data_IF_589909346285
#
_entry.id   IF_589909346285
#
_cell.length_a   1.000
_cell.length_b   1.000
_cell.length_c   1.000
_cell.angle_alpha   90.00
_cell.angle_beta   90.00
_cell.angle_gamma   90.00
#
_symmetry.space_group_name_H-M   'P 1'
#
loop_
_entity.id
_entity.type
_entity.pdbx_description
1 polymer ?
#
# COMPACT_ATOMS: atom_id res chain seq x y z
N UNK A 1 -50.50 -11.35 -26.41
CA UNK A 1 -48.94 -11.33 -25.92
C UNK A 1 -48.18 -12.39 -25.96
N UNK A 2 -47.05 -12.28 -26.99
CA UNK A 2 -46.20 -12.99 -27.35
C UNK A 2 -44.95 -13.13 -26.31
N UNK A 3 -44.25 -14.62 -26.27
CA UNK A 3 -43.53 -14.99 -24.76
C UNK A 3 -41.91 -14.06 -25.39
N UNK A 4 -42.18 -13.51 -24.51
CA UNK A 4 -40.13 -12.44 -24.27
C UNK A 4 -39.56 -13.61 -24.72
N UNK A 5 -38.54 -13.85 -25.68
CA UNK A 5 -37.24 -14.43 -25.79
C UNK A 5 -36.48 -14.44 -25.03
N UNK A 6 -35.86 -14.88 -23.87
CA UNK A 6 -34.50 -15.06 -22.94
C UNK A 6 -33.91 -14.45 -23.92
N UNK A 7 -33.17 -13.11 -23.63
CA UNK A 7 -31.87 -13.03 -24.35
C UNK A 7 -30.84 -13.72 -23.75
N UNK A 8 -30.29 -14.64 -25.33
CA UNK A 8 -29.39 -15.48 -25.04
C UNK A 8 -27.84 -14.62 -24.34
N UNK A 9 -27.78 -15.35 -22.86
CA UNK A 9 -26.37 -14.62 -22.38
C UNK A 9 -25.21 -14.41 -23.20
N UNK A 10 -25.01 -13.81 -23.84
CA UNK A 10 -23.20 -13.31 -24.65
C UNK A 10 -22.56 -14.76 -24.15
N UNK A 11 -21.14 -15.12 -24.79
CA UNK A 11 -20.34 -15.81 -24.53
C UNK A 11 -19.73 -15.46 -22.75
N UNK A 12 -19.16 -14.81 -22.75
CA UNK A 12 -18.59 -13.94 -21.39
C UNK A 12 -19.73 -13.79 -20.36
N UNK A 13 -20.57 -13.47 -20.57
CA UNK A 13 -21.32 -12.95 -19.32
C UNK A 13 -22.06 -14.65 -18.67
N UNK A 14 -22.20 -15.52 -19.90
CA UNK A 14 -22.52 -16.78 -19.56
C UNK A 14 -21.50 -17.33 -19.08
N UNK A 15 -20.29 -17.56 -19.31
CA UNK A 15 -19.01 -18.13 -18.45
C UNK A 15 -18.79 -17.30 -17.21
N UNK A 16 -18.79 -16.42 -17.10
CA UNK A 16 -18.78 -15.67 -15.93
C UNK A 16 -20.04 -15.75 -14.70
N UNK A 17 -21.05 -16.18 -15.10
CA UNK A 17 -21.75 -16.87 -14.20
C UNK A 17 -21.86 -18.40 -13.74
N UNK A 18 -21.01 -19.14 -14.64
CA UNK A 18 -20.69 -20.33 -14.53
C UNK A 18 -19.48 -20.64 -13.22
N UNK A 19 -18.53 -19.68 -13.49
CA UNK A 19 -17.52 -19.59 -12.76
C UNK A 19 -18.00 -19.07 -11.55
N UNK A 20 -18.88 -18.13 -11.49
CA UNK A 20 -19.27 -17.81 -9.89
C UNK A 20 -20.25 -18.92 -9.68
N UNK A 21 -20.78 -19.75 -9.83
CA UNK A 21 -21.36 -20.79 -9.70
C UNK A 21 -20.75 -22.22 -9.13
N UNK A 22 -19.69 -22.07 -9.82
CA UNK A 22 -18.36 -22.80 -9.58
C UNK A 22 -17.91 -22.50 -8.54
N UNK A 23 -17.56 -21.18 -8.28
CA UNK A 23 -16.75 -20.75 -7.17
C UNK A 23 -17.79 -21.04 -5.72
N UNK A 24 -18.94 -20.59 -5.74
CA UNK A 24 -19.79 -20.48 -4.51
C UNK A 24 -20.23 -22.52 -4.21
N UNK A 25 -20.21 -23.09 -4.99
CA UNK A 25 -20.55 -24.33 -5.12
C UNK A 25 -18.97 -25.03 -3.91
N UNK A 26 -17.86 -24.35 -4.32
CA UNK A 26 -16.38 -24.92 -3.92
C UNK A 26 -16.71 -24.24 -2.38
N UNK A 27 -16.77 -22.87 -2.38
CA UNK A 27 -16.84 -22.91 -1.12
C UNK A 27 -17.86 -23.63 0.09
N UNK A 28 -19.05 -23.91 -0.15
CA UNK A 28 -20.68 -24.58 0.09
C UNK A 28 -20.19 -26.09 0.48
N UNK A 29 -19.46 -26.60 -0.66
CA UNK A 29 -19.40 -28.10 -0.81
C UNK A 29 -18.25 -28.54 -0.70
N UNK A 30 -16.91 -27.58 -0.52
CA UNK A 30 -15.86 -28.30 -0.65
C UNK A 30 -14.80 -28.89 -2.06
N UNK A 31 -14.40 -29.20 -2.41
CA UNK A 31 -13.92 -29.63 -3.38
C UNK A 31 -13.96 -31.02 -3.61
N UNK A 32 -13.96 -31.63 -2.11
CA UNK A 32 -14.35 -33.12 -2.33
C UNK A 32 -15.52 -33.74 -2.57
N UNK A 33 -16.70 -32.93 -2.31
CA UNK A 33 -17.79 -33.38 -3.11
C UNK A 33 -18.61 -32.45 -4.08
N UNK A 34 -17.77 -31.52 -4.90
CA UNK A 34 -18.00 -30.75 -5.75
C UNK A 34 -17.95 -31.45 -6.82
N UNK A 35 -19.33 -31.83 -7.84
CA UNK A 35 -19.44 -32.32 -9.52
C UNK A 35 -19.54 -31.29 -10.08
N UNK A 36 -19.36 -31.85 -11.46
CA UNK A 36 -20.13 -30.89 -12.69
C UNK A 36 -21.78 -30.53 -12.90
N UNK A 37 -21.96 -31.69 -12.19
CA UNK A 37 -23.52 -31.72 -12.31
C UNK A 37 -24.01 -30.66 -10.82
N UNK A 38 -23.64 -31.40 -9.99
CA UNK A 38 -23.38 -29.63 -8.87
C UNK A 38 -23.59 -29.12 -9.39
N UNK A 39 -22.43 -28.76 -10.06
CA UNK A 39 -22.33 -26.86 -10.33
C UNK A 39 -23.18 -26.56 -11.85
N UNK A 40 -23.68 -27.36 -12.45
CA UNK A 40 -24.88 -27.30 -13.40
C UNK A 40 -26.14 -26.81 -12.73
N UNK A 41 -26.70 -27.89 -12.04
CA UNK A 41 -27.77 -27.56 -11.06
C UNK A 41 -27.47 -26.20 -10.23
N UNK A 42 -26.06 -25.45 -9.85
CA UNK A 42 -26.32 -24.32 -9.13
C UNK A 42 -26.43 -23.05 -10.39
N UNK A 43 -25.71 -23.31 -11.06
CA UNK A 43 -25.46 -22.36 -12.57
C UNK A 43 -26.98 -22.24 -12.96
N UNK A 44 -27.83 -23.09 -12.79
CA UNK A 44 -29.07 -23.58 -13.85
C UNK A 44 -29.32 -23.89 -15.12
N UNK A 45 -28.32 -24.72 -15.59
CA UNK A 45 -27.66 -25.24 -16.99
C UNK A 45 -27.54 -26.37 -17.04
N UNK A 46 -26.91 -27.32 -18.33
CA UNK A 46 -26.75 -28.46 -18.56
C UNK A 46 -25.08 -29.02 -18.13
N UNK A 47 -24.80 -29.97 -18.03
CA UNK A 47 -23.22 -30.27 -17.61
C UNK A 47 -22.60 -30.47 -19.23
N UNK A 48 -23.37 -30.67 -20.55
CA UNK A 48 -22.57 -30.26 -21.53
C UNK A 48 -22.56 -29.24 -21.84
N UNK A 49 -23.15 -28.07 -21.05
CA UNK A 49 -22.27 -26.83 -21.31
C UNK A 49 -21.40 -26.40 -20.68
N UNK A 50 -20.60 -26.92 -19.19
CA UNK A 50 -19.74 -27.14 -18.99
C UNK A 50 -18.51 -27.56 -19.62
N UNK A 51 -18.88 -28.93 -19.94
CA UNK A 51 -17.96 -29.70 -20.48
C UNK A 51 -17.35 -29.14 -21.67
N UNK A 52 -18.08 -28.43 -22.66
CA UNK A 52 -17.69 -27.53 -23.47
C UNK A 52 -16.17 -26.63 -23.40
N UNK A 53 -16.62 -26.22 -22.14
CA UNK A 53 -15.53 -25.51 -21.71
C UNK A 53 -14.46 -25.54 -20.81
N UNK A 54 -14.55 -27.12 -20.00
CA UNK A 54 -13.56 -27.05 -19.38
C UNK A 54 -13.53 -28.91 -19.24
N UNK A 55 -12.77 -29.48 -19.65
CA UNK A 55 -12.60 -30.99 -19.58
C UNK A 55 -13.45 -31.76 -18.63
N UNK A 56 -12.76 -31.11 -17.38
CA UNK A 56 -12.82 -31.80 -16.11
C UNK A 56 -13.39 -30.55 -14.72
N UNK A 57 -13.27 -31.58 -13.41
CA UNK A 57 -13.90 -30.74 -12.38
C UNK A 57 -12.68 -29.57 -12.51
N UNK A 58 -11.64 -30.27 -12.30
CA UNK A 58 -10.03 -29.35 -11.93
C UNK A 58 -10.00 -28.79 -12.72
N UNK A 59 -10.18 -28.56 -13.87
CA UNK A 59 -10.36 -27.07 -14.85
C UNK A 59 -11.03 -25.97 -14.25
N UNK A 60 -12.39 -26.98 -14.39
CA UNK A 60 -13.83 -26.07 -14.22
C UNK A 60 -13.07 -24.94 -12.77
N UNK A 61 -12.67 -26.05 -11.46
CA UNK A 61 -11.99 -25.37 -10.19
C UNK A 61 -11.39 -24.07 -10.05
N UNK A 62 -9.78 -24.30 -11.23
CA UNK A 62 -8.96 -23.70 -11.36
C UNK A 62 -9.48 -21.96 -11.73
N UNK A 63 -10.19 -22.57 -13.02
CA UNK A 63 -11.02 -21.25 -13.81
C UNK A 63 -11.69 -20.64 -13.00
N UNK A 64 -12.87 -20.84 -11.68
CA UNK A 64 -13.45 -20.20 -10.79
C UNK A 64 -12.41 -19.47 -9.58
N UNK A 65 -11.74 -19.85 -9.07
CA UNK A 65 -10.70 -19.73 -8.33
C UNK A 65 -9.90 -17.89 -9.21
N UNK A 66 -9.37 -18.56 -10.59
CA UNK A 66 -8.83 -17.40 -10.79
C UNK A 66 -9.95 -16.23 -10.89
N UNK A 67 -11.55 -16.51 -11.38
CA UNK A 67 -12.10 -15.72 -11.85
C UNK A 67 -12.57 -14.88 -10.50
N UNK A 68 -12.67 -15.87 -9.37
CA UNK A 68 -13.00 -15.00 -8.00
C UNK A 68 -11.64 -14.21 -7.43
N UNK A 69 -10.46 -14.46 -8.20
CA UNK A 69 -9.61 -13.39 -7.41
C UNK A 69 -9.35 -12.20 -8.39
N UNK A 70 -9.85 -12.23 -9.82
CA UNK A 70 -9.67 -10.90 -10.53
C UNK A 70 -11.05 -9.94 -10.57
N UNK A 71 -12.04 -10.78 -10.20
CA UNK A 71 -13.13 -9.58 -9.72
C UNK A 71 -13.19 -9.08 -8.48
N UNK A 72 -12.25 -9.51 -6.99
CA UNK A 72 -11.84 -9.08 -6.08
C UNK A 72 -10.50 -8.60 -5.96
N UNK A 73 -10.08 -7.34 -6.60
CA UNK A 73 -9.03 -7.01 -6.24
C UNK A 73 -8.36 -5.90 -5.28
N UNK A 74 -7.46 -6.30 -4.98
CA UNK A 74 -6.83 -5.30 -3.38
C UNK A 74 -6.59 -4.18 -4.19
N UNK A 75 -7.00 -3.43 -2.85
CA UNK A 75 -6.76 -1.97 -3.60
C UNK A 75 -5.30 -1.15 -3.26
N UNK A 76 -4.68 -0.74 -3.63
CA UNK A 76 -3.63 -0.25 -3.78
C UNK A 76 -3.63 1.22 -2.40
N UNK A 77 -3.47 0.79 -1.34
CA UNK A 77 -3.39 2.22 -0.50
C UNK A 77 -2.41 3.25 -1.28
N UNK A 78 -2.35 4.68 -0.91
CA UNK A 78 -1.29 5.68 -0.81
C UNK A 78 -2.08 6.44 0.23
N UNK A 79 -1.24 6.16 1.57
CA UNK A 79 -1.69 6.92 2.97
C UNK A 79 -0.64 8.03 3.14
N UNK A 80 0.33 8.71 2.16
CA UNK A 80 1.13 9.74 1.89
C UNK A 80 2.73 8.78 2.54
N UNK A 81 3.08 7.53 2.80
CA UNK A 81 4.30 7.06 3.58
C UNK A 81 4.25 5.61 3.00
N UNK A 82 5.65 5.36 2.51
CA UNK A 82 5.84 3.88 2.29
C UNK A 82 5.31 2.83 3.33
N UNK A 83 5.61 3.30 4.33
CA UNK A 83 5.20 2.53 5.70
C UNK A 83 4.13 2.30 6.12
N UNK A 84 3.17 3.46 5.76
CA UNK A 84 1.71 3.51 5.61
C UNK A 84 0.80 2.46 4.79
N UNK A 85 1.74 2.91 3.29
CA UNK A 85 1.34 2.10 1.72
C UNK A 85 1.48 0.00 2.40
N UNK A 86 2.57 -0.09 2.87
CA UNK A 86 2.78 -1.51 3.06
C UNK A 86 2.43 -1.88 4.02
N UNK A 87 1.87 -1.03 5.69
CA UNK A 87 0.95 -1.61 6.29
C UNK A 87 -0.29 -1.67 6.18
N UNK A 88 -0.77 -1.12 5.03
CA UNK A 88 -2.33 -1.13 4.36
C UNK A 88 -2.52 -1.57 4.00
N UNK A 89 -1.96 -2.06 2.88
CA UNK A 89 -1.65 -3.05 1.57
C UNK A 89 -1.17 -4.86 2.13
N UNK A 90 -0.79 -4.68 3.33
CA UNK A 90 -0.38 -6.06 3.69
C UNK A 90 -1.14 -6.57 4.51
N UNK A 91 -1.64 -5.81 5.01
CA UNK A 91 -3.39 -6.22 6.10
C UNK A 91 -4.30 -6.72 4.89
N UNK A 92 -4.42 -5.68 4.14
CA UNK A 92 -5.97 -5.87 3.35
C UNK A 92 -5.49 -7.12 2.36
N UNK A 93 -4.60 -7.81 2.15
CA UNK A 93 -3.98 -8.88 1.03
C UNK A 93 -3.89 -10.09 2.44
N UNK A 94 -3.33 -10.19 3.43
CA UNK A 94 -3.74 -11.04 4.70
C UNK A 94 -5.18 -11.09 4.84
N UNK A 95 -6.09 -10.52 5.10
CA UNK A 95 -7.64 -10.33 5.22
C UNK A 95 -8.09 -10.99 4.10
N UNK A 96 -8.18 -10.22 2.81
CA UNK A 96 -8.21 -10.58 1.92
C UNK A 96 -7.75 -12.32 0.90
N UNK A 97 -7.05 -12.95 1.78
CA UNK A 97 -6.19 -14.04 0.74
C UNK A 97 -5.85 -15.12 1.56
N UNK A 98 -5.98 -15.16 2.82
CA UNK A 98 -6.41 -16.19 4.26
C UNK A 98 -7.45 -17.63 3.42
N UNK A 99 -8.61 -16.73 3.68
CA UNK A 99 -9.76 -17.73 3.21
C UNK A 99 -9.52 -18.48 2.00
N UNK A 100 -8.95 -17.66 0.85
CA UNK A 100 -8.60 -18.32 -0.30
C UNK A 100 -7.44 -19.31 -0.17
N UNK A 101 -6.71 -19.13 0.15
CA UNK A 101 -5.38 -19.86 0.64
C UNK A 101 -5.86 -21.18 1.67
N UNK A 102 -6.64 -21.33 2.30
CA UNK A 102 -7.40 -22.55 3.01
C UNK A 102 -8.33 -22.96 2.18
N UNK A 103 -9.20 -22.51 1.24
CA UNK A 103 -9.72 -22.94 0.02
C UNK A 103 -9.18 -23.83 -0.76
N UNK A 104 -7.70 -23.59 -1.35
CA UNK A 104 -6.58 -23.88 -2.19
C UNK A 104 -6.10 -24.80 -1.58
N UNK A 105 -5.44 -24.82 0.02
CA UNK A 105 -5.57 -25.79 0.38
C UNK A 105 -5.78 -27.21 0.17
N UNK A 106 -6.95 -26.81 1.41
CA UNK A 106 -8.42 -27.96 1.13
C UNK A 106 -8.59 -28.71 0.32
N UNK A 107 -8.65 -27.45 -1.23
CA UNK A 107 -9.02 -28.44 -2.60
C UNK A 107 -7.88 -29.15 -3.02
N UNK A 108 -6.79 -29.26 -2.81
CA UNK A 108 -5.11 -29.76 -3.10
C UNK A 108 -5.16 -30.92 -2.47
N UNK A 109 -5.27 -30.60 -1.07
CA UNK A 109 -5.30 -31.84 -0.05
C UNK A 109 -7.07 -32.79 -0.55
N UNK A 110 -7.71 -32.38 -1.27
CA UNK A 110 -8.56 -33.12 -1.83
C UNK A 110 -8.62 -33.77 -2.81
N UNK A 111 -7.24 -33.72 -3.42
CA UNK A 111 -7.13 -34.24 -4.93
C UNK A 111 -7.34 -33.43 -6.12
N UNK A 112 -7.24 -31.94 -5.89
CA UNK A 112 -6.99 -30.94 -6.84
C UNK A 112 -6.11 -31.14 -7.86
N UNK A 113 -5.94 -31.47 -9.15
CA UNK A 113 -4.41 -31.72 -9.50
C UNK A 113 -4.59 -30.45 -10.45
N UNK A 114 -3.53 -30.14 -10.41
CA UNK A 114 -2.68 -28.72 -11.18
C UNK A 114 -1.96 -29.58 -12.58
N UNK A 115 -2.30 -30.54 -12.74
CA UNK A 115 -1.96 -31.44 -14.28
C UNK A 115 -0.50 -32.12 -13.69
N UNK A 116 0.00 -32.97 -14.47
CA UNK A 116 0.79 -33.84 -13.85
C UNK A 116 2.75 -32.78 -13.54
N UNK A 117 3.28 -32.74 -12.57
CA UNK A 117 4.62 -32.59 -12.25
C UNK A 117 4.66 -31.18 -12.03
N UNK A 118 3.48 -30.33 -12.12
CA UNK A 118 3.22 -28.76 -11.40
C UNK A 118 4.41 -29.00 -10.31
N UNK A 119 5.24 -28.42 -9.95
CA UNK A 119 6.04 -28.03 -9.20
C UNK A 119 5.35 -26.82 -8.45
N UNK A 120 5.44 -26.67 -6.53
CA UNK A 120 4.91 -25.96 -6.00
C UNK A 120 4.86 -24.29 -6.34
N UNK A 121 5.95 -23.94 -6.86
CA UNK A 121 5.70 -22.40 -7.54
C UNK A 121 4.69 -22.31 -8.77
N UNK A 122 4.84 -23.59 -9.68
CA UNK A 122 3.67 -23.48 -10.78
C UNK A 122 2.27 -23.50 -10.28
N UNK A 123 2.04 -24.05 -9.38
CA UNK A 123 0.85 -24.30 -8.15
C UNK A 123 0.42 -22.75 -7.71
N UNK A 124 1.65 -22.16 -6.69
CA UNK A 124 1.30 -21.11 -6.46
C UNK A 124 1.02 -19.99 -7.51
N UNK A 125 1.98 -20.13 -8.89
CA UNK A 125 1.62 -18.89 -10.23
C UNK A 125 0.29 -18.91 -10.57
N UNK A 126 -0.57 -20.26 -10.74
CA UNK A 126 -1.59 -20.85 -10.99
C UNK A 126 -2.93 -19.92 -9.88
N UNK A 127 -3.18 -20.31 -8.74
CA UNK A 127 -3.25 -19.53 -7.81
C UNK A 127 -3.46 -18.22 -7.73
N UNK A 128 -2.12 -18.00 -7.59
CA UNK A 128 -1.83 -16.54 -7.07
C UNK A 128 -2.09 -15.39 -8.13
N UNK A 129 -1.71 -15.81 -9.28
CA UNK A 129 -0.92 -15.07 -10.03
C UNK A 129 -0.41 -14.48 -10.20
N UNK A 130 0.00 -12.99 -11.04
CA UNK A 130 0.80 -12.40 -10.94
C UNK A 130 0.18 -10.94 -9.99
N UNK A 131 -0.49 -11.29 -8.89
CA UNK A 131 -0.95 -10.46 -8.16
C UNK A 131 0.35 -9.25 -7.61
N UNK A 132 0.90 -9.73 -7.10
CA UNK A 132 2.24 -8.92 -6.88
C UNK A 132 2.67 -8.26 -8.30
N UNK A 133 1.98 -7.28 -8.67
CA UNK A 133 1.68 -6.02 -9.60
C UNK A 133 1.64 -4.73 -9.42
N UNK A 134 0.91 -4.53 -8.38
CA UNK A 134 0.61 -3.10 -7.88
C UNK A 134 1.72 -2.59 -6.49
N UNK A 135 2.65 -3.51 -5.96
CA UNK A 135 3.62 -2.91 -5.60
C UNK A 135 4.75 -2.10 -6.06
N UNK A 136 4.57 -1.99 -7.47
CA UNK A 136 5.46 -0.88 -8.64
C UNK A 136 5.10 0.50 -8.10
N UNK A 137 3.74 0.40 -7.81
CA UNK A 137 3.27 2.13 -7.91
C UNK A 137 3.71 2.32 -6.39
N UNK A 138 3.81 1.35 -4.87
CA UNK A 138 3.65 1.80 -4.01
C UNK A 138 5.27 2.37 -4.06
N UNK A 139 5.94 1.44 -4.64
CA UNK A 139 7.73 2.20 -4.40
C UNK A 139 8.23 2.83 -5.48
N UNK A 140 7.42 3.51 -6.44
CA UNK A 140 7.55 4.30 -6.97
C UNK A 140 7.63 5.88 -6.78
N UNK A 141 5.67 5.78 -5.54
CA UNK A 141 5.81 7.37 -4.96
C UNK A 141 6.58 7.01 -4.11
N UNK A 142 6.84 6.18 -3.49
CA UNK A 142 8.21 6.33 -2.29
C UNK A 142 9.17 6.67 -2.88
N UNK A 143 9.73 6.67 -4.02
CA UNK A 143 10.84 6.97 -4.70
C UNK A 143 10.46 8.74 -4.61
N UNK A 144 9.29 8.69 -5.53
CA UNK A 144 9.25 10.02 -6.12
C UNK A 144 9.25 11.12 -4.70
N UNK A 145 8.60 10.48 -3.67
CA UNK A 145 8.82 11.26 -2.48
C UNK A 145 10.31 11.17 -1.39
N UNK A 146 11.12 10.70 -2.12
CA UNK A 146 12.08 10.49 -1.58
C UNK A 146 12.47 9.39 -0.21
N UNK A 147 11.42 8.74 0.03
CA UNK A 147 11.96 7.79 1.09
C UNK A 147 12.85 6.80 0.95
N UNK A 148 12.71 6.09 -0.34
CA UNK A 148 13.75 5.21 -0.71
C UNK A 148 14.30 5.35 -2.02
N UNK A 149 15.41 4.81 -2.48
CA UNK A 149 16.25 4.81 -3.58
C UNK A 149 16.06 3.51 -4.78
N UNK A 150 15.41 4.18 -5.85
CA UNK A 150 14.82 2.61 -6.48
C UNK A 150 15.97 2.32 -7.22
N UNK A 151 16.84 3.28 -7.50
CA UNK A 151 18.18 2.90 -8.78
C UNK A 151 19.15 1.92 -8.06
N UNK A 152 19.54 2.14 -6.45
CA UNK A 152 20.26 1.62 -5.31
C UNK A 152 19.51 -0.07 -4.72
N UNK A 153 18.24 -0.21 -5.12
CA UNK A 153 17.39 -1.79 -4.44
C UNK A 153 17.14 -2.52 -5.46
N UNK A 154 17.71 -3.92 -4.79
CA UNK A 154 17.15 -5.38 -6.06
C UNK A 154 15.63 -5.39 -5.40
N UNK A 155 15.16 -6.08 -6.72
CA UNK A 155 13.83 -6.30 -6.60
C UNK A 155 13.54 -7.53 -5.53
N UNK A 156 15.04 -8.12 -4.74
CA UNK A 156 14.44 -9.27 -4.03
C UNK A 156 14.58 -8.74 -2.69
N UNK A 157 14.97 -7.19 -2.52
CA UNK A 157 14.33 -6.61 -1.24
C UNK A 157 13.09 -6.08 -1.51
N UNK A 158 12.69 -5.23 -2.10
CA UNK A 158 11.39 -4.82 -2.72
C UNK A 158 10.54 -5.87 -2.54
N UNK A 159 10.74 -7.18 -2.78
CA UNK A 159 9.43 -8.27 -2.89
C UNK A 159 9.48 -9.33 -1.27
N UNK A 160 10.80 -9.04 -0.49
CA UNK A 160 10.72 -9.04 0.72
C UNK A 160 9.47 -9.44 1.58
N UNK A 161 8.75 -8.19 1.90
CA UNK A 161 7.52 -7.76 2.71
C UNK A 161 6.83 -9.25 2.37
N UNK A 162 6.27 -8.83 0.79
CA UNK A 162 4.97 -9.54 0.12
C UNK A 162 5.70 -11.54 0.76
N UNK A 163 6.56 -11.67 0.23
CA UNK A 163 7.19 -13.03 0.44
C UNK A 163 6.73 -13.34 1.70
N UNK A 164 6.92 -12.39 3.16
CA UNK A 164 6.88 -13.11 4.31
C UNK A 164 5.84 -12.84 4.66
N UNK A 165 4.54 -12.34 3.84
CA UNK A 165 3.16 -12.25 4.20
C UNK A 165 2.34 -13.60 4.27
N UNK A 166 3.38 -13.90 2.53
CA UNK A 166 2.72 -14.78 1.81
C UNK A 166 3.32 -16.13 2.86
N UNK A 167 4.63 -16.62 2.68
CA UNK A 167 4.86 -17.45 3.75
C UNK A 167 3.75 -17.67 4.89
N UNK A 168 3.68 -17.01 5.69
CA UNK A 168 2.74 -16.80 6.92
C UNK A 168 1.32 -17.06 6.60
N UNK A 169 0.72 -16.61 5.48
CA UNK A 169 -0.26 -17.22 4.79
C UNK A 169 -0.77 -18.57 4.57
N UNK A 170 0.39 -19.00 3.64
CA UNK A 170 0.50 -20.27 2.90
C UNK A 170 0.81 -21.66 3.86
N UNK A 171 1.42 -21.29 5.20
CA UNK A 171 1.11 -22.04 6.12
C UNK A 171 0.44 -22.10 7.48
N UNK A 172 0.31 -20.84 7.89
CA UNK A 172 -1.18 -20.73 8.76
C UNK A 172 -2.28 -20.85 8.18
N UNK A 173 -2.46 -20.33 6.95
CA UNK A 173 -3.69 -20.17 6.50
C UNK A 173 -5.18 -19.50 7.15
N UNK A 174 -4.39 -18.87 7.83
CA UNK A 174 -5.02 -17.40 8.64
C UNK A 174 -4.64 -16.06 8.24
N UNK A 175 -5.36 -15.48 8.43
CA UNK A 175 -4.94 -14.05 8.51
C UNK A 175 -3.59 -13.58 9.66
N UNK A 176 -2.79 -12.87 9.26
CA UNK A 176 -1.70 -12.51 10.09
C UNK A 176 -1.80 -11.81 11.10
N UNK A 177 -1.28 -11.74 12.53
CA UNK A 177 -1.49 -10.72 13.14
C UNK A 177 -1.13 -9.43 13.22
N UNK A 178 -1.98 -8.54 13.23
CA UNK A 178 -0.95 -6.87 13.11
C UNK A 178 0.36 -6.43 13.74
N UNK A 179 0.76 -7.31 14.71
CA UNK A 179 1.86 -7.17 15.05
C UNK A 179 2.93 -7.86 14.10
N UNK A 180 2.62 -9.01 13.22
CA UNK A 180 3.75 -9.47 12.83
C UNK A 180 3.93 -8.71 11.70
N UNK A 181 2.87 -8.20 10.98
CA UNK A 181 2.90 -7.62 9.91
C UNK A 181 3.74 -6.36 9.59
N UNK A 182 3.38 -5.40 11.02
CA UNK A 182 4.38 -4.92 11.80
C UNK A 182 5.49 -4.87 11.37
N UNK A 183 5.83 -5.83 12.80
CA UNK A 183 7.51 -6.17 12.64
C UNK A 183 8.15 -6.07 10.79
N UNK A 184 8.04 -6.98 10.09
CA UNK A 184 7.55 -7.13 8.81
C UNK A 184 8.08 -5.59 8.00
N UNK A 185 7.56 -4.81 8.37
CA UNK A 185 7.33 -3.47 7.77
C UNK A 185 8.54 -2.84 8.55
N UNK A 186 8.07 -2.61 9.99
CA UNK A 186 9.41 -1.76 11.00
C UNK A 186 10.50 -2.18 11.00
N UNK A 187 11.14 -3.57 11.36
CA UNK A 187 12.25 -4.07 12.11
C UNK A 187 12.64 -4.70 10.70
N UNK A 188 12.06 -5.20 9.55
CA UNK A 188 12.86 -6.15 8.89
C UNK A 188 12.89 -4.93 6.97
N UNK A 189 11.63 -4.55 6.67
CA UNK A 189 12.15 -4.11 5.23
C UNK A 189 12.07 -2.48 5.26
N UNK A 190 11.87 -1.85 6.33
CA UNK A 190 11.99 -0.50 6.19
C UNK A 190 13.63 -0.25 6.48
N UNK A 191 14.03 -0.61 7.65
CA UNK A 191 15.80 -0.66 7.52
C UNK A 191 16.29 -0.56 6.64
N UNK A 192 16.41 -1.91 5.61
CA UNK A 192 17.16 -2.37 4.48
C UNK A 192 16.55 -0.60 3.29
N UNK A 193 15.50 -0.61 3.09
CA UNK A 193 15.31 0.69 1.78
C UNK A 193 15.14 1.85 2.27
N UNK A 194 14.62 2.51 3.55
CA UNK A 194 14.56 3.95 3.88
C UNK A 194 16.49 4.51 3.97
N UNK A 195 16.89 5.30 3.46
CA UNK A 195 18.25 6.28 3.98
C UNK A 195 18.34 5.82 5.32
N UNK A 196 19.45 5.35 5.63
CA UNK A 196 19.74 4.70 6.97
C UNK A 196 20.33 6.57 7.77
N UNK A 197 19.86 6.76 8.75
CA UNK A 197 19.92 7.79 9.45
C UNK A 197 21.60 7.45 9.66
N UNK A 198 21.90 9.02 10.47
CA UNK A 198 23.47 9.81 9.76
C UNK A 198 24.19 8.39 9.82
N UNK A 199 24.86 8.56 8.92
CA UNK A 199 25.79 7.29 8.54
C UNK A 199 27.00 6.96 9.45
N UNK A 200 27.04 6.03 10.38
CA UNK A 200 27.49 5.08 11.44
C UNK A 200 29.59 5.75 10.89
N UNK A 201 29.44 5.47 9.69
CA UNK A 201 30.69 6.07 8.78
C UNK A 201 31.87 7.14 9.43
N UNK A 202 31.13 8.00 10.12
CA UNK A 202 32.17 8.69 10.23
C UNK A 202 32.77 8.87 11.24
N UNK A 203 32.97 7.16 12.24
CA UNK A 203 33.67 7.32 13.29
C UNK A 203 34.82 6.28 13.03
N UNK A 204 34.79 5.39 11.98
CA UNK A 204 35.02 4.03 11.42
C UNK A 204 35.41 3.85 9.75
N UNK A 205 35.87 4.64 9.19
CA UNK A 205 36.30 4.45 7.63
C UNK A 205 37.30 3.72 7.66
N UNK A 206 36.45 2.23 7.21
CA UNK A 206 37.75 1.14 6.90
C UNK A 206 37.78 1.55 5.30
N UNK A 207 39.35 1.72 4.96
CA UNK A 207 39.85 2.07 3.79
C UNK A 207 39.31 1.62 2.36
N UNK A 208 37.84 1.19 2.08
CA UNK A 208 37.72 0.26 1.22
C UNK A 208 35.79 0.71 1.11
N UNK A 209 35.22 1.94 1.38
CA UNK A 209 34.19 1.81 1.32
C UNK A 209 33.93 3.81 0.47
N UNK A 210 32.93 4.12 -0.31
CA UNK A 210 32.71 5.25 -1.14
C UNK A 210 32.27 5.87 -0.40
N UNK A 211 32.67 7.11 -0.89
CA UNK A 211 32.16 8.44 -0.15
C UNK A 211 30.54 8.93 0.09
N UNK A 212 29.85 9.15 0.34
CA UNK A 212 28.73 9.61 0.69
C UNK A 212 28.38 10.80 -0.66
N UNK A 213 27.45 10.69 -1.45
CA UNK A 213 26.67 11.99 -1.92
C UNK A 213 26.16 12.63 -1.90
N UNK A 214 26.62 14.07 -2.16
CA UNK A 214 25.30 15.15 -1.91
C UNK A 214 23.89 14.96 -1.43
N UNK A 215 23.28 14.02 -2.66
CA UNK A 215 22.29 13.16 -2.80
C UNK A 215 21.86 12.63 -1.30
N UNK A 216 23.02 11.31 -0.72
CA UNK A 216 22.76 10.58 0.29
C UNK A 216 23.08 11.43 1.50
N UNK A 217 23.69 12.32 1.76
CA UNK A 217 23.40 13.57 2.96
C UNK A 217 22.11 14.05 2.97
N UNK A 218 21.59 14.49 2.39
CA UNK A 218 20.54 15.40 1.63
C UNK A 218 19.31 14.88 2.61
N UNK A 219 19.03 13.54 1.55
CA UNK A 219 18.22 12.11 2.62
C UNK A 219 18.54 11.88 3.81
N UNK A 220 19.72 11.80 4.28
CA UNK A 220 19.92 11.48 5.79
C UNK A 220 19.67 12.54 6.62
N UNK A 221 20.02 14.10 6.00
CA UNK A 221 19.11 15.13 7.02
C UNK A 221 17.56 15.35 7.17
N UNK A 222 16.90 15.10 5.78
CA UNK A 222 15.84 14.72 5.86
C UNK A 222 14.89 13.71 6.69
N UNK A 223 15.89 12.51 6.91
CA UNK A 223 15.15 11.17 7.59
C UNK A 223 15.60 11.60 9.21
N UNK A 224 16.62 12.32 9.45
CA UNK A 224 16.90 12.64 10.66
C UNK A 224 15.57 13.81 10.87
N UNK A 225 15.15 14.69 10.48
CA UNK A 225 13.92 15.64 10.95
C UNK A 225 12.78 15.22 10.57
N UNK A 226 12.23 14.12 9.76
CA UNK A 226 11.39 13.38 9.90
C UNK A 226 11.36 12.75 11.10
N UNK A 227 11.80 12.19 11.43
CA UNK A 227 12.31 11.00 12.65
C UNK A 227 11.52 11.78 13.64
N UNK A 228 12.34 13.32 13.64
CA UNK A 228 11.91 13.85 15.01
C UNK A 228 10.62 14.04 15.31
N UNK A 229 10.25 14.62 14.17
CA UNK A 229 8.35 15.07 14.04
C UNK A 229 7.42 13.94 14.06
N UNK A 230 7.61 12.87 13.67
CA UNK A 230 6.64 11.65 13.30
C UNK A 230 7.12 11.09 15.08
N UNK A 231 8.22 11.22 15.73
CA UNK A 231 8.15 10.82 17.59
C UNK A 231 7.59 11.48 18.04
N UNK A 232 7.13 12.79 17.91
CA UNK A 232 6.82 14.06 18.51
C UNK A 232 4.76 13.30 18.12
N UNK A 233 4.32 13.54 16.94
CA UNK A 233 3.64 13.18 16.28
C UNK A 233 2.71 12.26 16.92
N UNK A 234 3.57 10.76 16.63
CA UNK A 234 2.77 9.55 17.55
C UNK A 234 2.45 9.60 18.74
N UNK A 235 3.04 10.80 19.77
CA UNK A 235 2.66 11.33 20.92
C UNK A 235 1.64 11.68 21.27
N UNK A 236 0.23 12.02 20.06
CA UNK A 236 -0.30 13.05 20.35
C UNK A 236 -1.51 12.52 18.88
N UNK A 237 -1.17 10.66 19.17
CA UNK A 237 -1.79 10.12 18.13
C UNK A 237 -2.44 10.37 16.59
N UNK A 238 -1.44 11.28 16.25
CA UNK A 238 -1.21 11.31 14.81
C UNK A 238 -0.17 10.88 13.85
N UNK A 239 -0.41 10.68 12.82
CA UNK A 239 0.43 10.30 11.81
C UNK A 239 1.85 11.56 11.58
N UNK A 240 2.60 11.73 11.15
CA UNK A 240 3.10 12.68 10.72
C UNK A 240 2.89 13.55 9.73
N UNK A 241 2.12 12.81 8.89
CA UNK A 241 0.77 13.70 7.54
C UNK A 241 0.04 14.40 8.09
N UNK A 242 -0.72 13.89 9.27
CA UNK A 242 -1.83 14.84 10.01
C UNK A 242 -1.22 15.36 10.63
N UNK A 243 -0.37 15.65 11.12
CA UNK A 243 0.49 17.03 12.23
C UNK A 243 1.04 17.73 10.98
N UNK A 244 1.40 17.51 9.92
CA UNK A 244 1.55 18.74 8.87
C UNK A 244 0.56 19.62 8.33
N UNK A 245 -0.19 18.22 7.80
CA UNK A 245 -1.74 19.07 7.36
C UNK A 245 -2.27 19.90 8.71
N UNK A 246 -2.52 19.22 9.91
CA UNK A 246 -3.07 20.10 10.59
C UNK A 246 -2.60 21.77 11.21
N UNK A 247 -1.00 21.85 11.33
CA UNK A 247 -0.02 22.50 11.48
C UNK A 247 -0.07 23.79 10.22
N UNK A 248 -0.28 23.20 9.22
CA UNK A 248 -0.44 24.04 7.93
C UNK A 248 -1.45 24.77 7.90
N UNK A 249 -2.79 24.02 8.32
CA UNK A 249 -4.37 24.55 8.20
C UNK A 249 -4.20 25.87 9.33
N UNK A 250 -3.33 25.33 10.94
CA UNK A 250 -3.11 26.41 11.89
C UNK A 250 -2.72 27.86 11.26
N UNK A 251 -1.33 27.37 10.43
CA UNK A 251 -0.88 28.82 10.17
C UNK A 251 -1.45 29.66 8.41
N UNK A 252 -2.06 29.06 7.60
CA UNK A 252 -3.03 29.24 6.62
C UNK A 252 -4.56 28.59 6.85
N UNK A 253 -5.40 29.11 7.74
CA UNK A 253 -6.94 28.93 7.62
C UNK A 253 -7.73 29.13 6.47
N UNK A 254 -8.62 28.01 5.79
CA UNK A 254 -9.38 28.31 4.86
C UNK A 254 -8.83 28.33 3.89
N UNK A 255 -7.89 27.25 3.33
CA UNK A 255 -6.76 26.85 2.12
C UNK A 255 -7.84 25.69 1.14
N UNK A 256 -8.08 25.57 0.21
CA UNK A 256 -8.30 24.99 -0.69
C UNK A 256 -7.74 23.46 -0.63
N UNK A 257 -7.98 21.93 -0.70
CA UNK A 257 -7.39 21.00 -0.67
C UNK A 257 -6.53 20.59 -1.97
N UNK A 258 -6.88 21.67 -2.90
CA UNK A 258 -5.17 21.55 -4.01
C UNK A 258 -3.77 22.61 -3.17
N UNK A 259 -4.22 23.33 -2.69
CA UNK A 259 -2.98 24.06 -2.07
C UNK A 259 -2.08 23.10 -0.70
N UNK A 260 -2.91 22.13 -0.13
CA UNK A 260 -2.85 20.87 1.07
C UNK A 260 -2.19 19.75 -0.10
N UNK A 261 -2.73 19.28 -0.97
CA UNK A 261 -1.98 18.57 -2.08
C UNK A 261 -0.26 18.82 -2.40
N UNK A 262 -0.27 19.95 -2.84
CA UNK A 262 0.87 20.82 -3.53
C UNK A 262 1.73 20.89 -2.01
N UNK A 263 1.75 21.31 -0.95
CA UNK A 263 2.71 21.59 0.21
C UNK A 263 2.73 19.49 1.08
N UNK A 264 1.97 18.89 0.63
CA UNK A 264 2.05 17.41 1.52
C UNK A 264 2.86 16.73 -0.13
N UNK A 265 3.09 17.52 -1.11
CA UNK A 265 3.84 16.38 -1.89
C UNK A 265 2.69 15.59 -1.94
N UNK A 266 1.74 15.28 -2.10
CA UNK A 266 0.62 14.18 -2.35
C UNK A 266 -0.15 14.43 -3.02
N UNK A 267 -1.36 13.47 -3.88
CA UNK A 267 -1.99 13.78 -4.88
C UNK A 267 -3.55 13.84 -4.29
N UNK A 268 -4.29 15.12 -4.77
CA UNK A 268 -5.64 15.37 -4.14
C UNK A 268 -6.34 14.36 -3.70
N UNK A 269 -6.66 13.09 -4.25
CA UNK A 269 -7.30 12.05 -3.86
C UNK A 269 -6.82 11.67 -2.55
N UNK A 270 -5.80 11.82 -2.49
CA UNK A 270 -5.04 11.09 -0.81
C UNK A 270 -5.57 12.07 0.17
N UNK A 271 -4.95 13.41 0.07
CA UNK A 271 -5.82 14.62 1.01
C UNK A 271 -7.08 14.87 1.00
N UNK A 272 -7.89 13.97 0.04
CA UNK A 272 -9.54 13.83 0.44
C UNK A 272 -9.84 12.84 1.33
N UNK A 273 -8.80 11.52 1.20
CA UNK A 273 -9.20 10.51 2.42
C UNK A 273 -8.23 10.86 3.81
N UNK A 274 -7.13 11.91 3.86
CA UNK A 274 -6.48 12.08 4.78
C UNK A 274 -7.89 13.13 5.40
N UNK A 275 -8.38 13.90 5.06
CA UNK A 275 -9.28 15.43 5.60
C UNK A 275 -10.37 14.67 6.03
N UNK A 276 -10.82 13.51 5.27
CA UNK A 276 -12.26 12.86 5.52
C UNK A 276 -11.74 12.13 6.70
N UNK A 277 -10.63 11.84 6.96
CA UNK A 277 -10.05 10.86 8.52
C UNK A 277 -9.91 12.08 9.56
N UNK A 278 -9.56 12.82 9.35
CA UNK A 278 -9.70 14.35 10.04
C UNK A 278 -10.86 14.48 10.94
N UNK A 279 -11.57 14.81 9.50
CA UNK A 279 -13.66 15.51 9.57
C UNK A 279 -13.89 14.41 10.59
N UNK A 280 -13.70 12.99 10.86
CA UNK A 280 -14.10 12.09 11.44
C UNK A 280 -14.26 11.46 12.73
N UNK A 281 -12.82 12.24 13.09
CA UNK A 281 -12.06 12.73 14.52
C UNK A 281 -12.42 14.26 14.72
N UNK A 282 -13.06 14.78 14.07
CA UNK A 282 -13.54 16.19 15.25
C UNK A 282 -12.38 17.35 14.83
N UNK A 283 -11.20 16.87 13.75
CA UNK A 283 -10.16 17.61 13.61
C UNK A 283 -10.20 18.73 12.86
N UNK A 284 -10.56 18.37 11.56
CA UNK A 284 -10.69 19.43 10.94
C UNK A 284 -12.46 19.66 10.30
N UNK A 285 -12.55 21.12 9.92
CA UNK A 285 -13.89 21.32 9.29
C UNK A 285 -13.66 22.03 7.82
N UNK A 286 -15.09 21.56 7.06
CA UNK A 286 -14.89 22.04 5.54
C UNK A 286 -16.25 22.78 5.50
N UNK A 287 -15.67 24.10 4.86
CA UNK A 287 -17.05 25.12 4.66
C UNK A 287 -16.74 25.22 3.14
N UNK A 288 -18.08 25.58 3.01
CA UNK A 288 -18.28 25.89 1.50
C UNK A 288 -18.28 27.72 1.27
N UNK A 289 -17.32 28.51 0.99
CA UNK A 289 -17.38 29.68 1.40
C UNK A 289 -16.88 30.67 -0.21
N UNK A 290 -17.83 31.82 -1.03
CA UNK A 290 -17.70 32.05 -1.90
C UNK A 290 -17.91 30.85 -2.96
N UNK A 291 -18.11 29.71 -3.55
CA UNK A 291 -18.40 28.88 -4.16
C UNK A 291 -16.90 27.76 -3.93
N UNK A 292 -16.33 27.77 -3.14
CA UNK A 292 -15.33 26.98 -3.03
C UNK A 292 -15.08 26.09 -1.95
N UNK A 293 -14.69 24.82 -1.40
CA UNK A 293 -14.73 24.36 -0.46
C UNK A 293 -13.56 24.51 0.10
N UNK A 294 -13.61 25.00 1.66
CA UNK A 294 -12.49 25.77 2.16
C UNK A 294 -12.33 24.27 3.53
N UNK A 295 -10.77 24.34 3.97
CA UNK A 295 -10.73 23.75 5.18
C UNK A 295 -10.04 24.32 6.48
N UNK A 296 -10.67 24.32 7.52
CA UNK A 296 -10.10 24.87 8.68
C UNK A 296 -9.67 23.76 9.74
N UNK A 297 -8.70 23.84 10.42
CA UNK A 297 -8.24 22.96 11.74
C UNK A 297 -9.71 23.61 12.54
N UNK A 298 -10.01 22.73 13.54
CA UNK A 298 -10.84 23.01 14.41
C UNK A 298 -9.96 23.12 15.75
N UNK A 299 -10.78 23.69 16.93
CA UNK A 299 -9.98 23.62 18.86
C UNK A 299 -9.40 22.54 19.06
N UNK A 300 -9.81 21.61 18.75
CA UNK A 300 -9.24 20.26 18.78
C UNK A 300 -7.99 19.57 18.02
N UNK A 301 -8.21 20.52 16.77
CA UNK A 301 -6.74 20.29 15.83
C UNK A 301 -5.98 20.82 16.48
N UNK A 302 -5.87 22.15 16.36
CA UNK A 302 -4.81 23.13 16.94
C UNK A 302 -4.07 22.84 17.65
N UNK A 303 -5.18 22.13 19.09
CA UNK A 303 -4.42 21.77 20.54
C UNK A 303 -3.74 20.11 20.23
N UNK A 304 -3.98 19.58 19.25
CA UNK A 304 -2.98 18.55 19.54
C UNK A 304 -1.81 18.92 18.42
N UNK A 305 -1.68 19.96 17.44
CA UNK A 305 -0.78 20.41 16.73
C UNK A 305 0.00 21.71 17.29
N UNK A 306 0.09 22.09 18.78
CA UNK A 306 0.67 22.69 19.04
C UNK A 306 1.86 22.69 19.85
N UNK A 307 2.70 23.38 19.37
CA UNK A 307 4.37 22.86 19.75
C UNK A 307 4.83 22.59 18.29
N UNK A 308 3.86 22.20 17.66
CA UNK A 308 4.99 22.03 16.02
C UNK A 308 5.56 22.50 15.83
N UNK A 309 5.71 24.02 15.73
CA UNK A 309 6.37 24.92 14.91
C UNK A 309 8.40 25.24 15.80
N UNK A 310 7.90 24.75 17.12
CA UNK A 310 8.94 24.26 18.70
C UNK A 310 9.69 23.10 18.36
N UNK A 311 9.12 21.69 17.57
CA UNK A 311 9.68 20.78 17.24
C UNK A 311 10.41 20.69 15.95
N UNK A 312 10.16 21.26 15.11
CA UNK A 312 10.37 22.18 13.61
C UNK A 312 11.65 22.32 13.92
N UNK A 313 11.85 23.44 14.65
CA UNK A 313 12.73 24.38 14.52
C UNK A 313 13.60 23.74 15.50
N UNK A 314 13.63 23.00 16.57
CA UNK A 314 14.71 21.97 17.29
C UNK A 314 14.69 20.69 16.45
N UNK A 315 14.04 20.11 15.56
CA UNK A 315 14.65 19.10 14.54
C UNK A 315 15.36 20.19 13.31
N UNK A 316 15.32 21.34 12.76
CA UNK A 316 16.68 21.82 11.91
C UNK A 316 17.84 22.23 12.70
N UNK A 317 17.56 22.54 13.87
CA UNK A 317 18.74 22.82 14.84
C UNK A 317 19.28 21.69 15.31
N UNK A 318 18.46 20.96 15.38
CA UNK A 318 19.72 19.23 15.60
C UNK A 318 20.86 18.90 14.59
N UNK A 319 20.06 18.86 13.03
CA UNK A 319 20.83 19.07 11.66
C UNK A 319 22.05 19.88 11.55
N UNK A 320 21.77 21.87 11.96
CA UNK A 320 22.66 22.42 11.89
C UNK A 320 23.63 22.93 13.12
N UNK A 321 23.41 22.54 14.42
CA UNK A 321 24.13 22.99 15.29
C UNK A 321 25.61 22.64 15.07
N UNK A 322 26.32 21.70 14.04
CA UNK A 322 27.50 21.70 13.93
C UNK A 322 28.22 23.02 12.97
N UNK A 323 27.20 23.45 12.09
CA UNK A 323 27.62 24.63 11.54
C UNK A 323 27.49 25.88 12.09
N UNK A 324 28.43 27.12 11.88
CA UNK A 324 28.77 27.85 12.35
C UNK A 324 27.75 29.45 11.61
N UNK A 325 27.40 30.44 11.81
CA UNK A 325 26.83 31.39 11.14
C UNK A 325 27.12 31.46 9.38
N UNK A 326 28.35 31.31 9.49
CA UNK A 326 29.12 31.59 7.99
C UNK A 326 28.79 30.47 7.40
N UNK A 327 29.28 29.75 7.90
CA UNK A 327 28.74 27.90 7.00
C UNK A 327 27.18 27.62 6.86
N UNK A 328 26.79 28.43 7.26
CA UNK A 328 24.88 27.85 7.64
C UNK A 328 24.33 29.24 6.41
N UNK A 329 25.16 30.33 6.45
CA UNK A 329 24.21 30.85 5.13
C UNK A 329 25.23 30.57 3.38
N UNK A 330 26.22 29.90 3.86
CA UNK A 330 26.61 29.67 2.25
C UNK A 330 26.22 28.15 2.23
N UNK A 331 25.50 27.22 3.33
CA UNK A 331 24.79 26.16 2.59
C UNK A 331 23.33 26.38 2.14
N UNK A 332 22.79 27.61 2.62
CA UNK A 332 21.60 28.05 2.53
C UNK A 332 22.21 29.16 1.01
N UNK A 333 22.68 29.68 0.98
CA UNK A 333 22.95 30.36 -0.74
C UNK A 333 23.00 28.99 -1.34
N UNK A 334 23.60 28.09 -1.75
CA UNK A 334 24.09 26.79 -2.56
C UNK A 334 22.67 25.76 -2.80
N UNK A 335 22.05 25.82 -1.67
CA UNK A 335 20.40 25.11 -1.51
C UNK A 335 19.30 25.83 -2.24
N UNK A 336 19.40 27.06 -1.85
CA UNK A 336 18.69 28.18 -2.97
C UNK A 336 18.75 28.02 -4.44
N UNK A 337 20.15 28.29 -4.49
CA UNK A 337 20.31 28.18 -6.08
C UNK A 337 19.89 26.59 -7.07
N UNK A 338 20.01 25.66 -6.17
CA UNK A 338 19.47 24.63 -6.34
C UNK A 338 17.81 24.72 -6.63
N UNK A 339 17.57 24.73 -5.67
CA UNK A 339 15.96 24.66 -5.65
C UNK A 339 15.11 25.85 -6.59
N UNK A 340 15.75 26.96 -6.95
CA UNK A 340 15.22 27.53 -8.02
C UNK A 340 15.56 27.20 -9.82
N UNK A 341 16.36 26.44 -9.50
CA UNK A 341 16.57 25.35 -10.99
C UNK A 341 15.01 24.10 -10.85
N UNK A 342 14.61 23.86 -9.56
CA UNK A 342 13.54 22.80 -9.16
C UNK A 342 12.21 23.48 -10.01
N UNK A 343 11.29 22.34 -10.46
CA UNK A 343 9.76 22.25 -10.93
C UNK A 343 9.18 22.72 -9.91
N UNK A 344 8.82 23.79 -10.07
CA UNK A 344 7.63 24.40 -8.55
C UNK A 344 8.43 25.40 -7.23
N UNK A 345 10.09 25.52 -7.66
CA UNK A 345 10.70 27.20 -6.67
C UNK A 345 10.56 28.23 -7.38
N UNK A 346 9.23 28.60 -7.17
CA UNK A 346 8.81 30.18 -7.02
C UNK A 346 8.21 30.36 -5.67
#
# INVERSE_FOLDING_TARGET
MAPETARRRHGEQLESALLAAGWDELVEAGYARLTMESVAVRARTSEAVLYRRWANKDELVLAAMRRHRDVNPIAVPDTGSLRGDLLAYLTSTSEALAGFFAMAAAAAFSGLSFGAAATPGEVRDRIIGDRLLPQGSIYQRAHDRGEIDLAHLSGTVLELPFQLVRHDLLLDLAPLRPARIRSIVDELFLPLVQPQGPVKYLTGCGKNQPRPTSGDLFRSIRWAQHKRIEEWSRTRELTFEQATVLGYLERRPGVIQRDVAEMSHTTPANVSLLLKGLERRGLVERRTEGGRKRVYATPAGSNLVAGLDEVLAEADEMVFAPLDRDERAGLEALVAKINAHLPGGS
#
